data_IF_349656064896
#
_entry.id   IF_349656064896
#
_cell.length_a   1.000
_cell.length_b   1.000
_cell.length_c   1.000
_cell.angle_alpha   90.00
_cell.angle_beta   90.00
_cell.angle_gamma   90.00
#
_symmetry.space_group_name_H-M   'P 1'
#
loop_
_entity.id
_entity.type
_entity.pdbx_description
1 polymer ?
#
# COMPACT_ATOMS: atom_id res chain seq x y z
N UNK A 1 37.13 -56.25 -6.38
CA UNK A 1 37.60 -55.66 -5.41
C UNK A 1 37.62 -53.83 -6.20
N UNK A 2 37.59 -53.11 -5.34
CA UNK A 2 36.62 -52.83 -3.79
C UNK A 2 36.08 -51.17 -4.25
N UNK A 3 34.80 -50.84 -3.77
CA UNK A 3 34.49 -50.07 -2.89
C UNK A 3 34.50 -48.66 -2.83
N UNK A 4 33.03 -48.05 -2.14
CA UNK A 4 32.40 -46.73 -1.70
C UNK A 4 32.74 -45.61 -2.78
N UNK A 5 31.49 -44.72 -3.49
CA UNK A 5 30.02 -44.54 -2.99
C UNK A 5 30.42 -44.07 -1.51
N UNK A 6 29.45 -42.85 -1.38
CA UNK A 6 28.89 -41.67 -0.30
C UNK A 6 29.76 -40.76 -0.31
N UNK A 7 29.36 -38.94 -0.11
CA UNK A 7 29.74 -37.97 0.16
C UNK A 7 29.73 -36.79 -0.94
N UNK A 8 29.18 -35.96 -1.05
CA UNK A 8 28.09 -34.99 0.04
C UNK A 8 27.16 -34.57 -1.19
N UNK A 9 25.82 -34.58 -0.81
CA UNK A 9 25.23 -33.33 -1.46
C UNK A 9 25.34 -32.33 -0.74
N UNK A 10 25.96 -30.99 -0.67
CA UNK A 10 25.78 -30.15 -0.43
C UNK A 10 24.27 -29.19 -0.24
N UNK A 11 23.61 -29.82 0.70
CA UNK A 11 22.63 -29.08 1.17
C UNK A 11 23.03 -27.72 1.61
N UNK A 12 22.27 -26.86 0.42
CA UNK A 12 22.13 -25.52 0.51
C UNK A 12 21.38 -25.41 1.66
N UNK A 13 22.02 -25.23 2.16
CA UNK A 13 21.14 -24.48 3.71
C UNK A 13 21.45 -23.05 4.00
N UNK A 14 19.55 -23.08 3.49
CA UNK A 14 18.79 -21.79 3.54
C UNK A 14 17.62 -21.79 3.97
N UNK A 15 17.07 -22.74 5.03
CA UNK A 15 15.63 -22.90 5.61
C UNK A 15 15.02 -21.56 6.19
N UNK A 16 15.43 -20.48 5.64
CA UNK A 16 14.72 -19.44 5.90
C UNK A 16 13.02 -19.15 6.03
N UNK A 17 12.19 -19.07 7.12
CA UNK A 17 11.07 -19.28 7.44
C UNK A 17 10.54 -18.40 6.20
N UNK A 18 9.01 -18.84 5.80
CA UNK A 18 8.48 -17.80 4.59
C UNK A 18 7.84 -16.78 5.11
N UNK A 19 7.89 -15.99 4.11
CA UNK A 19 8.09 -14.65 4.57
C UNK A 19 6.98 -14.15 5.45
N UNK A 20 5.40 -14.78 4.96
CA UNK A 20 4.21 -14.27 5.93
C UNK A 20 4.14 -14.57 6.64
N UNK A 21 5.06 -16.17 7.59
CA UNK A 21 5.31 -16.63 9.29
C UNK A 21 5.97 -15.51 9.40
N UNK A 22 7.44 -15.19 9.24
CA UNK A 22 8.41 -13.98 9.47
C UNK A 22 7.53 -12.41 10.26
N UNK A 23 6.41 -12.21 9.00
CA UNK A 23 5.48 -11.38 8.96
C UNK A 23 5.10 -11.29 10.38
N UNK A 24 3.75 -12.44 10.05
CA UNK A 24 2.93 -12.37 11.68
C UNK A 24 3.75 -12.66 12.97
N UNK A 25 5.06 -12.98 12.71
CA UNK A 25 5.99 -13.66 13.71
C UNK A 25 6.29 -11.72 14.19
N UNK A 26 6.43 -11.40 13.39
CA UNK A 26 7.05 -9.80 14.13
C UNK A 26 6.19 -9.13 14.90
N UNK A 27 5.17 -9.20 14.57
CA UNK A 27 3.86 -8.37 15.27
C UNK A 27 3.68 -9.68 16.74
N UNK A 28 3.88 -10.70 16.69
CA UNK A 28 3.82 -11.44 18.39
C UNK A 28 4.89 -10.87 18.96
N UNK A 29 6.57 -10.74 18.25
CA UNK A 29 7.37 -9.96 19.30
C UNK A 29 6.93 -8.80 20.15
N UNK A 30 5.96 -7.75 19.67
CA UNK A 30 5.85 -7.27 20.38
C UNK A 30 5.78 -6.71 21.41
N UNK A 31 5.97 -5.50 21.74
CA UNK A 31 5.60 -5.60 23.76
C UNK A 31 3.85 -5.62 23.79
N UNK A 32 3.59 -6.27 25.05
CA UNK A 32 2.20 -6.68 24.86
C UNK A 32 0.85 -5.11 24.67
N UNK A 33 1.04 -4.18 24.77
CA UNK A 33 0.37 -2.74 24.56
C UNK A 33 0.17 -2.78 23.40
N UNK A 34 1.79 -3.11 22.32
CA UNK A 34 1.58 -3.07 21.24
C UNK A 34 0.62 -3.82 19.99
N UNK A 35 1.45 -5.45 20.95
CA UNK A 35 0.61 -6.46 20.57
C UNK A 35 -0.92 -6.85 20.93
N UNK A 36 -1.63 -5.55 21.23
CA UNK A 36 -2.65 -5.72 21.18
C UNK A 36 -3.38 -4.69 20.46
N UNK A 37 -2.80 -3.95 20.13
CA UNK A 37 -2.97 -2.75 19.23
C UNK A 37 -2.89 -3.54 17.33
N UNK A 38 -1.91 -4.43 17.55
CA UNK A 38 -1.43 -4.77 16.09
C UNK A 38 -1.34 -6.18 16.27
N UNK A 39 -2.54 -6.96 15.74
CA UNK A 39 -2.23 -8.45 16.28
C UNK A 39 -1.71 -9.55 14.95
N UNK A 40 -1.05 -9.03 14.04
CA UNK A 40 -0.53 -9.42 13.09
C UNK A 40 -1.31 -9.81 11.79
N UNK A 41 -0.94 -10.91 10.71
CA UNK A 41 -1.69 -10.87 9.65
C UNK A 41 -3.13 -11.03 9.51
N UNK A 42 -3.79 -10.11 8.77
CA UNK A 42 -5.28 -10.73 8.26
C UNK A 42 -5.69 -11.45 8.05
N UNK A 43 -6.53 -12.62 8.38
CA UNK A 43 -7.41 -13.59 7.29
C UNK A 43 -7.96 -13.13 6.51
N UNK A 44 -7.97 -13.14 4.78
CA UNK A 44 -8.94 -12.04 3.97
C UNK A 44 -9.77 -13.33 3.66
N UNK A 45 -9.92 -14.35 4.75
CA UNK A 45 -11.16 -15.47 4.05
C UNK A 45 -12.29 -15.59 5.67
N UNK A 46 -11.58 -13.80 6.40
CA UNK A 46 -12.70 -13.69 7.71
C UNK A 46 -14.14 -13.66 6.87
N UNK A 47 -15.46 -14.08 7.22
CA UNK A 47 -16.61 -14.37 6.91
C UNK A 47 -17.22 -12.59 7.29
N UNK A 48 -16.38 -12.09 8.17
CA UNK A 48 -17.44 -10.53 8.58
C UNK A 48 -16.52 -9.23 7.75
N UNK A 49 -15.81 -9.94 6.55
CA UNK A 49 -14.86 -9.12 5.28
C UNK A 49 -16.03 -8.77 3.87
N UNK A 50 -15.96 -7.76 3.68
CA UNK A 50 -17.37 -7.33 2.94
C UNK A 50 -17.02 -7.82 1.72
N UNK A 51 -18.17 -8.10 1.07
CA UNK A 51 -18.49 -8.91 -0.03
C UNK A 51 -17.74 -8.29 -1.22
N UNK A 52 -16.34 -9.05 -2.50
CA UNK A 52 -15.70 -8.19 -3.46
C UNK A 52 -14.61 -7.55 -2.67
N UNK A 53 -14.29 -6.99 -1.74
CA UNK A 53 -13.60 -6.53 -1.02
C UNK A 53 -12.55 -7.37 -0.79
N UNK A 54 -12.48 -8.54 -0.02
CA UNK A 54 -11.62 -9.48 0.45
C UNK A 54 -10.92 -9.92 -0.89
N UNK A 55 -11.36 -10.31 -2.53
CA UNK A 55 -10.52 -10.74 -3.33
C UNK A 55 -10.33 -9.66 -4.46
N UNK A 56 -10.68 -8.10 -3.85
CA UNK A 56 -10.20 -7.32 -4.40
C UNK A 56 -8.56 -7.01 -3.60
N UNK A 57 -8.55 -7.29 -2.61
CA UNK A 57 -7.31 -7.28 -1.53
C UNK A 57 -6.21 -8.09 -1.64
N UNK A 58 -6.87 -9.60 -1.82
CA UNK A 58 -6.05 -10.67 -2.35
C UNK A 58 -5.31 -10.61 -3.71
N UNK A 59 -5.83 -10.17 -4.75
CA UNK A 59 -5.52 -9.75 -6.23
C UNK A 59 -4.62 -8.73 -6.07
N UNK A 60 -4.84 -7.02 -5.26
CA UNK A 60 -3.73 -6.03 -4.81
C UNK A 60 -2.29 -7.04 -3.96
N UNK A 61 -2.48 -7.79 -2.66
CA UNK A 61 -1.20 -8.40 -2.59
C UNK A 61 -0.76 -9.16 -3.29
N UNK A 62 -1.25 -9.94 -4.45
CA UNK A 62 -0.12 -10.77 -5.05
C UNK A 62 0.46 -9.85 -6.32
N UNK A 63 -0.23 -9.17 -6.92
CA UNK A 63 0.48 -8.09 -7.79
C UNK A 63 1.43 -7.83 -7.39
N UNK A 64 1.55 -7.03 -6.19
CA UNK A 64 2.49 -5.90 -5.22
C UNK A 64 3.59 -7.34 -5.08
N UNK A 65 2.99 -7.60 -3.98
CA UNK A 65 4.31 -8.88 -3.94
C UNK A 65 5.15 -9.38 -4.87
N UNK A 66 4.72 -9.92 -6.32
CA UNK A 66 4.72 -10.69 -7.01
C UNK A 66 5.76 -9.28 -7.98
N UNK A 67 5.31 -8.08 -8.14
CA UNK A 67 6.47 -6.77 -8.88
C UNK A 67 7.60 -6.23 -8.16
N UNK A 68 6.97 -6.12 -6.71
CA UNK A 68 8.18 -5.14 -5.33
C UNK A 68 9.16 -6.71 -5.36
N UNK A 69 8.72 -7.87 -5.61
CA UNK A 69 9.77 -9.24 -5.55
C UNK A 69 10.94 -9.00 -6.55
N UNK A 70 10.55 -8.92 -8.14
CA UNK A 70 11.10 -8.89 -8.50
C UNK A 70 12.45 -7.52 -8.75
N UNK A 71 12.17 -6.66 -7.72
CA UNK A 71 12.99 -5.47 -7.59
C UNK A 71 13.50 -5.67 -6.13
N UNK A 72 12.94 -6.63 -5.03
CA UNK A 72 13.57 -7.02 -3.87
C UNK A 72 13.12 -8.32 -3.70
N UNK A 73 13.96 -9.16 -3.36
CA UNK A 73 13.20 -10.86 -3.57
C UNK A 73 12.90 -11.26 -1.83
N UNK A 74 13.28 -9.99 -1.17
CA UNK A 74 13.16 -10.32 0.56
C UNK A 74 11.91 -8.80 0.61
N UNK A 75 10.85 -8.38 -0.25
CA UNK A 75 9.94 -8.08 -0.42
C UNK A 75 8.86 -8.92 0.23
N UNK A 76 7.93 -8.31 1.10
CA UNK A 76 7.03 -8.79 1.25
C UNK A 76 5.29 -7.63 1.66
N UNK A 77 4.34 -7.83 0.89
CA UNK A 77 3.42 -6.69 1.55
C UNK A 77 2.09 -7.52 2.12
N UNK A 78 1.30 -7.48 3.28
CA UNK A 78 0.17 -7.91 3.73
C UNK A 78 -0.66 -6.87 4.44
N UNK A 79 -1.43 -7.36 4.67
CA UNK A 79 -2.84 -6.45 5.64
C UNK A 79 -2.37 -7.22 7.22
N UNK A 80 -2.94 -6.03 8.02
CA UNK A 80 -2.70 -6.62 9.50
C UNK A 80 -4.19 -6.18 10.01
N UNK A 81 -4.22 -7.42 11.25
CA UNK A 81 -5.33 -7.14 12.06
C UNK A 81 -5.34 -5.89 13.00
N UNK A 82 -5.77 -5.03 13.13
CA UNK A 82 -5.22 -3.82 13.85
C UNK A 82 -6.29 -2.86 14.40
N UNK A 83 -6.47 -2.37 16.09
CA UNK A 83 -7.29 -0.89 16.27
C UNK A 83 -6.99 0.06 15.56
N UNK A 84 -6.11 -0.05 15.16
CA UNK A 84 -5.20 1.76 14.48
C UNK A 84 -5.05 1.74 13.07
N UNK A 85 -5.75 3.20 12.76
CA UNK A 85 -5.31 3.52 11.47
C UNK A 85 -3.99 3.71 10.59
N UNK A 86 -3.04 2.98 10.03
CA UNK A 86 -1.56 2.86 10.22
C UNK A 86 -1.24 1.97 8.78
N UNK A 87 -0.33 2.48 8.18
CA UNK A 87 0.76 2.05 7.37
C UNK A 87 1.96 1.56 8.04
N UNK A 88 2.64 0.82 7.26
CA UNK A 88 3.63 0.51 8.21
C UNK A 88 5.02 -0.12 7.21
N UNK A 89 6.58 0.50 7.30
CA UNK A 89 8.31 -0.16 6.51
C UNK A 89 8.59 -0.74 7.79
N UNK A 90 9.11 -1.67 7.46
CA UNK A 90 9.90 -2.42 8.60
C UNK A 90 10.88 -3.24 8.10
N UNK A 91 11.39 -3.74 8.46
CA UNK A 91 12.46 -5.36 8.38
C UNK A 91 12.80 -6.18 9.76
N UNK A 92 12.75 -7.61 9.17
CA UNK A 92 12.81 -8.37 10.15
C UNK A 92 13.05 -9.87 9.45
N UNK A 93 13.99 -10.62 10.59
CA UNK A 93 14.78 -11.86 9.96
C UNK A 93 15.52 -11.94 8.43
N UNK A 94 15.93 -10.63 7.69
CA UNK A 94 16.36 -10.51 6.55
C UNK A 94 15.43 -9.88 5.54
N UNK A 95 14.02 -9.90 6.06
CA UNK A 95 12.99 -9.13 5.30
C UNK A 95 12.75 -7.76 5.26
N UNK A 96 12.19 -7.04 4.32
CA UNK A 96 11.50 -5.95 3.85
C UNK A 96 10.19 -6.03 4.04
N UNK A 97 9.41 -5.24 4.82
CA UNK A 97 7.87 -5.39 4.67
C UNK A 97 7.44 -4.45 4.64
N UNK A 98 5.80 -3.96 4.14
CA UNK A 98 4.55 -3.07 3.80
C UNK A 98 3.88 -3.65 4.82
N UNK A 99 3.28 -2.65 5.81
CA UNK A 99 1.84 -3.53 6.34
C UNK A 99 0.88 -2.58 6.69
N UNK A 100 0.13 -2.90 6.06
CA UNK A 100 -1.25 -1.82 5.50
C UNK A 100 -2.59 -2.56 6.92
N UNK A 101 -2.83 -1.34 7.93
CA UNK A 101 -3.84 -2.27 8.92
C UNK A 101 -5.50 -1.99 8.26
N UNK A 102 -6.06 -3.10 9.09
CA UNK A 102 -7.76 -2.99 7.96
C UNK A 102 -8.29 -1.86 8.53
N UNK A 103 -8.02 -1.08 9.32
CA UNK A 103 -8.98 0.01 9.57
C UNK A 103 -8.30 1.44 8.92
N UNK A 104 -7.22 1.13 7.93
CA UNK A 104 -6.82 2.09 6.90
C UNK A 104 -7.34 1.88 5.79
N UNK A 105 -6.95 0.73 5.76
CA UNK A 105 -8.12 -0.25 4.27
C UNK A 105 -9.50 0.33 4.41
N UNK A 106 -10.34 -0.01 5.07
CA UNK A 106 -11.74 0.30 5.11
C UNK A 106 -12.13 1.60 4.67
N UNK A 107 -11.06 3.05 5.53
CA UNK A 107 -10.96 3.85 5.22
C UNK A 107 -11.00 4.72 3.69
N UNK A 108 -10.12 3.85 3.32
CA UNK A 108 -9.52 3.90 1.42
C UNK A 108 -10.94 3.70 1.46
N UNK A 109 -11.38 2.99 1.30
CA UNK A 109 -12.57 1.98 0.58
C UNK A 109 -13.92 2.68 0.16
N UNK A 110 -14.15 3.58 2.05
CA UNK A 110 -15.28 3.93 2.15
C UNK A 110 -15.35 5.19 1.48
N UNK A 111 -13.94 6.39 1.34
CA UNK A 111 -14.11 7.36 0.99
C UNK A 111 -13.79 7.14 -0.47
N UNK A 112 -13.30 5.70 -1.17
CA UNK A 112 -13.70 6.05 -2.30
C UNK A 112 -14.95 5.28 -3.18
N UNK A 113 -15.94 4.69 -2.14
CA UNK A 113 -17.01 4.38 -2.05
C UNK A 113 -18.31 6.02 -2.27
N UNK A 114 -17.93 6.88 -1.68
CA UNK A 114 -18.56 8.55 -1.97
C UNK A 114 -17.93 8.91 -2.96
N UNK A 115 -16.53 8.88 -3.12
CA UNK A 115 -16.63 9.63 -4.06
C UNK A 115 -16.72 8.43 -5.64
N UNK A 116 -17.16 7.37 -5.98
CA UNK A 116 -17.74 6.99 -6.58
C UNK A 116 -18.95 7.23 -7.09
N UNK A 117 -19.74 7.75 -6.11
CA UNK A 117 -21.46 8.75 -6.48
C UNK A 117 -21.23 10.19 -6.33
N UNK A 118 -20.18 10.84 -6.38
CA UNK A 118 -19.97 12.25 -6.41
C UNK A 118 -19.95 12.63 -8.61
N UNK A 119 -20.98 13.59 -8.63
CA UNK A 119 -21.14 13.71 -10.08
C UNK A 119 -20.06 15.02 -10.25
N UNK A 120 -19.08 15.43 -9.62
CA UNK A 120 -17.37 15.84 -10.27
C UNK A 120 -16.06 14.64 -10.52
N UNK A 121 -16.28 13.78 -9.54
CA UNK A 121 -15.80 12.56 -10.13
C UNK A 121 -15.96 11.90 -11.43
N UNK A 122 -17.07 11.44 -11.85
CA UNK A 122 -17.63 11.25 -12.74
C UNK A 122 -17.48 11.79 -13.98
N UNK A 123 -17.63 12.92 -13.72
CA UNK A 123 -17.23 13.95 -15.03
C UNK A 123 -16.08 13.97 -15.59
N UNK A 124 -15.14 14.19 -14.17
CA UNK A 124 -13.42 14.21 -14.18
C UNK A 124 -12.93 13.11 -15.37
N UNK A 125 -13.85 11.82 -14.43
CA UNK A 125 -13.20 10.33 -15.41
C UNK A 125 -13.79 10.62 -16.79
N UNK A 126 -14.98 11.33 -17.15
CA UNK A 126 -15.73 10.83 -18.34
C UNK A 126 -16.17 10.22 -18.80
N UNK A 127 -17.22 9.70 -17.93
CA UNK A 127 -17.87 8.38 -17.58
C UNK A 127 -19.03 8.61 -17.69
N UNK A 128 -19.94 8.14 -18.31
CA UNK A 128 -21.67 8.19 -18.68
C UNK A 128 -22.47 8.14 -17.44
N UNK A 129 -23.29 8.53 -17.07
CA UNK A 129 -24.22 8.07 -16.11
C UNK A 129 -24.41 7.25 -15.97
N UNK A 130 -24.68 6.36 -14.87
CA UNK A 130 -24.88 5.14 -14.75
C UNK A 130 -23.64 3.63 -15.54
N UNK A 131 -22.63 4.04 -15.86
CA UNK A 131 -22.05 3.23 -16.89
C UNK A 131 -20.47 3.72 -16.58
N UNK A 132 -19.92 3.21 -15.92
CA UNK A 132 -19.61 2.07 -15.22
C UNK A 132 -20.48 2.12 -13.78
N UNK A 133 -20.80 0.82 -13.46
CA UNK A 133 -21.42 0.96 -12.20
C UNK A 133 -20.77 1.62 -11.50
N UNK A 134 -21.23 2.07 -9.70
CA UNK A 134 -20.33 2.93 -8.62
C UNK A 134 -18.74 2.20 -8.38
N UNK A 135 -19.54 0.75 -7.80
CA UNK A 135 -18.57 -0.17 -8.19
C UNK A 135 -17.00 -0.06 -8.40
N UNK A 136 -16.74 0.08 -9.67
CA UNK A 136 -15.97 -0.40 -10.73
C UNK A 136 -14.95 0.75 -10.54
N UNK A 137 -15.85 2.07 -10.64
CA UNK A 137 -14.97 3.85 -9.84
C UNK A 137 -14.65 3.59 -8.54
N UNK A 138 -15.04 2.82 -7.50
CA UNK A 138 -14.82 2.71 -6.03
C UNK A 138 -13.50 1.94 -6.17
N UNK A 139 -13.64 0.56 -6.88
CA UNK A 139 -12.65 -0.63 -6.76
C UNK A 139 -11.16 0.11 -7.35
N UNK A 140 -11.53 1.02 -8.42
CA UNK A 140 -10.10 1.61 -9.08
C UNK A 140 -9.71 3.01 -8.60
N UNK A 141 -10.61 3.66 -8.20
CA UNK A 141 -10.08 4.98 -6.96
C UNK A 141 -9.05 4.39 -5.32
N UNK A 142 -9.66 3.32 -4.97
CA UNK A 142 -9.36 2.56 -4.05
C UNK A 142 -8.22 1.66 -4.40
N UNK A 143 -7.82 1.07 -5.42
CA UNK A 143 -6.55 0.34 -5.90
C UNK A 143 -5.52 1.58 -6.21
N UNK A 144 -6.14 3.06 -6.55
CA UNK A 144 -4.89 3.72 -7.05
C UNK A 144 -4.73 4.42 -5.40
N UNK A 145 -5.28 4.53 -4.74
CA UNK A 145 -5.05 5.37 -3.26
C UNK A 145 -3.85 4.20 -2.51
N UNK A 146 -4.62 2.47 -2.48
CA UNK A 146 -3.80 2.14 -1.79
C UNK A 146 -2.71 1.79 -2.33
N UNK A 147 -2.12 1.70 -3.86
CA UNK A 147 -1.21 1.71 -4.60
C UNK A 147 -0.06 3.00 -4.29
N UNK A 148 -0.56 4.02 -3.90
CA UNK A 148 0.06 5.18 -3.63
C UNK A 148 0.84 5.15 -2.05
N UNK A 149 -0.39 4.16 -1.28
CA UNK A 149 0.51 3.86 0.03
C UNK A 149 1.15 2.43 0.05
N UNK A 150 0.96 1.81 -0.40
CA UNK A 150 2.32 0.31 -0.81
C UNK A 150 3.37 1.34 -0.85
N UNK A 151 3.42 1.61 -2.16
CA UNK A 151 4.43 2.53 -3.28
C UNK A 151 5.10 3.70 -1.61
N UNK A 152 4.71 4.29 -1.46
CA UNK A 152 5.07 5.12 -0.15
C UNK A 152 5.92 4.04 0.71
N UNK A 153 5.41 3.47 1.35
CA UNK A 153 6.21 2.49 2.52
C UNK A 153 6.97 2.25 1.48
N UNK A 154 6.85 1.14 0.39
CA UNK A 154 8.25 0.50 -0.20
C UNK A 154 9.39 2.09 -0.39
N UNK A 155 9.18 2.59 -0.77
CA UNK A 155 10.10 4.20 -0.84
C UNK A 155 10.77 4.27 0.16
N UNK A 156 10.35 4.47 1.32
CA UNK A 156 10.63 4.13 2.96
C UNK A 156 12.72 3.64 2.92
N UNK A 157 11.83 1.90 2.62
CA UNK A 157 12.78 1.27 2.29
C UNK A 157 13.77 1.20 1.24
N UNK A 158 13.33 1.32 0.43
CA UNK A 158 14.40 1.82 -1.33
C UNK A 158 15.16 3.02 -0.83
N UNK A 159 14.46 4.13 0.06
CA UNK A 159 15.71 4.91 0.10
C UNK A 159 16.36 5.20 1.68
N UNK A 160 16.14 4.34 2.45
CA UNK A 160 16.75 3.93 3.45
C UNK A 160 16.44 5.11 4.94
N UNK A 161 15.14 5.46 4.81
CA UNK A 161 14.37 6.03 5.69
C UNK A 161 13.71 5.55 7.02
N UNK A 162 13.80 4.21 6.71
CA UNK A 162 13.50 3.60 8.08
C UNK A 162 13.35 3.93 9.67
N UNK A 163 12.50 3.71 10.10
CA UNK A 163 12.58 4.69 11.28
C UNK A 163 12.98 3.16 12.55
N UNK A 164 13.70 3.87 13.51
CA UNK A 164 14.69 3.29 14.25
C UNK A 164 13.78 1.74 14.38
N UNK A 165 14.45 0.77 14.76
CA UNK A 165 13.81 -0.62 14.86
C UNK A 165 13.13 -0.54 16.07
N UNK A 166 13.09 0.04 17.04
CA UNK A 166 12.67 -0.05 18.71
C UNK A 166 11.55 0.86 18.77
N UNK A 167 10.97 1.73 17.27
CA UNK A 167 9.84 2.63 17.24
C UNK A 167 9.07 2.47 15.87
N UNK A 168 7.94 1.46 16.48
CA UNK A 168 6.97 1.28 15.03
C UNK A 168 6.43 2.72 14.90
N UNK A 169 6.78 3.34 13.87
CA UNK A 169 6.23 4.54 13.81
C UNK A 169 4.64 4.39 12.96
N UNK A 170 4.20 5.35 14.03
CA UNK A 170 2.86 5.31 13.51
C UNK A 170 2.72 6.76 12.80
N UNK A 171 2.75 6.63 11.40
CA UNK A 171 2.82 7.90 10.11
C UNK A 171 1.71 8.35 10.30
N UNK A 172 0.30 7.80 11.00
CA UNK A 172 -0.68 8.37 11.34
C UNK A 172 -1.35 9.38 12.78
N UNK A 173 0.05 8.74 13.41
CA UNK A 173 0.42 9.66 14.38
C UNK A 173 0.36 11.48 14.45
N UNK A 174 0.04 12.10 15.52
CA UNK A 174 0.17 13.34 15.38
C UNK A 174 2.00 13.88 15.84
N UNK A 175 2.87 13.02 15.54
CA UNK A 175 3.94 13.81 15.99
C UNK A 175 5.01 14.64 14.85
N UNK A 176 5.34 15.77 15.80
CA UNK A 176 6.47 16.58 15.38
C UNK A 176 7.41 15.99 15.02
N UNK A 177 7.71 16.06 13.86
CA UNK A 177 8.87 15.36 13.18
C UNK A 177 10.13 16.48 12.36
N UNK A 178 11.66 16.45 12.57
CA UNK A 178 12.54 17.41 12.25
C UNK A 178 12.27 17.41 10.42
N UNK A 179 12.62 18.76 10.00
CA UNK A 179 12.72 19.02 8.80
C UNK A 179 13.56 17.67 7.80
N UNK A 180 14.44 17.12 8.33
CA UNK A 180 15.19 15.76 7.49
C UNK A 180 14.18 14.74 7.66
N UNK A 181 13.36 14.58 9.11
CA UNK A 181 12.10 13.53 8.48
C UNK A 181 10.78 13.93 7.57
N UNK A 182 10.50 15.42 7.66
CA UNK A 182 9.90 15.78 6.48
C UNK A 182 10.20 15.61 4.91
N UNK A 183 11.80 16.04 5.05
CA UNK A 183 11.96 15.56 3.39
C UNK A 183 12.37 14.55 2.87
N UNK A 184 12.24 13.36 4.44
CA UNK A 184 12.55 11.94 4.12
C UNK A 184 10.97 11.75 3.66
N UNK A 185 10.07 11.27 4.01
CA UNK A 185 8.49 11.84 3.51
C UNK A 185 8.20 12.20 2.30
N UNK A 186 8.76 13.32 2.08
CA UNK A 186 8.38 14.21 0.17
C UNK A 186 8.98 13.21 -0.46
N UNK A 187 10.69 13.01 -0.24
CA UNK A 187 11.65 11.89 -0.74
C UNK A 187 10.24 10.43 -1.11
N UNK A 188 9.81 9.99 -0.16
CA UNK A 188 9.26 9.14 -0.48
C UNK A 188 7.72 8.76 -1.55
N UNK A 189 6.97 9.99 -1.03
CA UNK A 189 5.39 10.62 -2.14
C UNK A 189 6.00 10.78 -3.56
N UNK A 190 7.43 11.67 -3.66
CA UNK A 190 7.73 11.61 -4.68
C UNK A 190 7.95 10.72 -5.48
N UNK A 191 8.05 9.18 -5.03
CA UNK A 191 8.73 8.24 -5.59
C UNK A 191 7.72 7.20 -5.53
N UNK A 192 7.03 7.55 -4.52
CA UNK A 192 5.41 6.33 -4.84
C UNK A 192 4.44 6.65 -5.88
N UNK A 193 4.62 8.50 -5.61
CA UNK A 193 4.28 9.09 -7.10
C UNK A 193 4.29 8.72 -8.78
N UNK A 194 5.70 8.31 -8.75
CA UNK A 194 6.44 8.25 -9.91
C UNK A 194 6.08 6.50 -9.97
N UNK A 195 6.40 5.66 -9.06
CA UNK A 195 5.66 4.24 -9.38
C UNK A 195 4.47 4.15 -9.61
N UNK A 196 3.67 4.74 -9.12
CA UNK A 196 1.83 4.72 -9.33
C UNK A 196 1.35 5.27 -11.08
N UNK A 197 2.24 6.38 -11.34
CA UNK A 197 1.96 7.02 -12.36
C UNK A 197 2.50 6.17 -13.86
N UNK A 198 3.57 5.92 -13.50
CA UNK A 198 4.40 5.08 -14.37
C UNK A 198 3.23 3.68 -14.69
N UNK A 199 2.77 2.98 -13.69
CA UNK A 199 2.05 1.99 -14.02
C UNK A 199 1.03 2.12 -14.15
N UNK A 200 0.21 3.17 -14.18
CA UNK A 200 -1.16 3.90 -14.66
C UNK A 200 -0.98 4.32 -15.88
N UNK A 201 -0.04 5.18 -16.34
CA UNK A 201 0.13 5.47 -17.73
C UNK A 201 0.71 4.46 -18.45
N UNK A 202 1.87 3.59 -18.43
CA UNK A 202 2.56 2.91 -19.40
C UNK A 202 2.28 1.28 -19.01
N UNK A 203 1.61 0.55 -18.22
CA UNK A 203 1.89 -0.89 -17.56
C UNK A 203 0.20 -1.38 -18.03
N UNK A 204 0.20 -2.29 -17.53
CA UNK A 204 -1.04 -3.57 -17.16
C UNK A 204 -2.08 -2.91 -16.68
N UNK A 205 -2.07 -1.95 -15.49
CA UNK A 205 -3.27 -0.78 -15.20
C UNK A 205 -3.56 -0.11 -16.12
N UNK A 206 -2.94 0.55 -17.19
CA UNK A 206 -3.32 1.55 -18.18
C UNK A 206 -4.27 0.22 -18.49
N UNK A 207 -4.75 -0.68 -19.52
CA UNK A 207 -5.08 -1.41 -20.17
C UNK A 207 -6.49 -1.87 -19.06
N UNK A 208 -6.16 -2.29 -17.83
CA UNK A 208 -7.37 -2.86 -16.75
C UNK A 208 -7.96 -1.86 -16.53
N UNK A 209 -7.50 -0.56 -16.72
CA UNK A 209 -8.56 0.86 -16.13
C UNK A 209 -9.39 1.20 -16.81
N UNK A 210 -8.75 1.27 -18.28
CA UNK A 210 -9.56 1.45 -19.70
C UNK A 210 -10.36 0.35 -19.64
N UNK A 211 -10.71 -1.29 -19.68
CA UNK A 211 -11.29 -1.71 -19.81
C UNK A 211 -12.85 -1.92 -18.40
N UNK A 212 -11.65 -1.78 -17.31
CA UNK A 212 -12.87 -1.70 -15.79
C UNK A 212 -13.76 -0.31 -15.80
N UNK A 213 -13.51 0.80 -16.52
CA UNK A 213 -13.81 1.95 -16.46
C UNK A 213 -14.69 2.20 -17.97
N UNK A 214 -14.88 1.46 -18.66
CA UNK A 214 -15.73 1.47 -20.00
C UNK A 214 -15.13 2.56 -20.88
N UNK A 215 -13.86 3.12 -20.87
CA UNK A 215 -13.24 4.41 -21.19
C UNK A 215 -13.23 3.86 -22.63
N UNK A 216 -13.24 4.67 -23.70
CA UNK A 216 -13.32 4.50 -25.32
C UNK A 216 -12.91 5.63 -25.60
N UNK A 217 -11.65 6.24 -25.39
CA UNK A 217 -10.93 7.80 -25.28
C UNK A 217 -9.81 7.56 -26.00
N UNK A 218 -8.85 8.59 -27.03
CA UNK A 218 -7.63 8.86 -27.53
C UNK A 218 -6.79 8.30 -26.43
N UNK A 219 -5.56 7.81 -26.89
CA UNK A 219 -4.41 7.70 -25.73
C UNK A 219 -4.35 8.92 -25.31
N UNK A 220 -4.34 10.08 -26.02
CA UNK A 220 -4.53 11.28 -25.53
C UNK A 220 -4.72 12.30 -24.05
N UNK A 221 -6.44 11.90 -24.25
CA UNK A 221 -7.49 12.26 -23.62
C UNK A 221 -7.59 10.72 -22.21
N UNK A 222 -7.29 9.62 -22.48
CA UNK A 222 -6.84 8.88 -21.73
C UNK A 222 -5.90 8.93 -20.89
N UNK A 223 -4.51 9.76 -20.93
CA UNK A 223 -3.46 10.46 -20.17
C UNK A 223 -4.30 11.19 -19.28
N UNK A 224 -4.78 12.21 -19.68
CA UNK A 224 -5.73 13.21 -18.82
C UNK A 224 -6.51 12.37 -17.70
N UNK A 225 -7.03 11.61 -18.24
CA UNK A 225 -8.27 10.78 -16.97
C UNK A 225 -7.47 9.99 -16.24
N UNK A 226 -6.73 9.10 -16.59
CA UNK A 226 -5.42 8.53 -15.10
C UNK A 226 -4.96 9.85 -14.41
N UNK A 227 -3.94 10.44 -15.44
CA UNK A 227 -3.73 11.77 -14.31
C UNK A 227 -4.03 12.38 -13.27
N UNK A 228 -6.06 12.59 -13.64
CA UNK A 228 -6.68 13.65 -13.00
C UNK A 228 -7.18 12.70 -11.82
N UNK A 229 -7.62 10.85 -12.60
CA UNK A 229 -8.01 10.06 -11.47
C UNK A 229 -6.47 9.92 -10.16
N UNK A 230 -5.59 10.05 -10.65
CA UNK A 230 -4.62 9.73 -9.55
C UNK A 230 -4.61 11.00 -8.72
N UNK A 231 -4.61 12.14 -8.93
CA UNK A 231 -4.56 13.30 -8.43
C UNK A 231 -5.88 13.24 -7.45
N UNK A 232 -6.85 12.70 -7.63
CA UNK A 232 -8.17 12.98 -6.80
C UNK A 232 -7.96 11.85 -5.80
N UNK A 233 -7.51 10.73 -6.05
CA UNK A 233 -7.33 9.73 -5.39
C UNK A 233 -6.09 9.61 -4.24
N UNK A 234 -5.22 10.12 -4.94
CA UNK A 234 -3.93 11.01 -4.07
C UNK A 234 -3.98 12.24 -2.80
N UNK A 235 -4.78 12.96 -3.49
CA UNK A 235 -5.39 13.74 -2.54
C UNK A 235 -6.51 13.52 -1.42
N UNK A 236 -7.09 12.97 -2.03
CA UNK A 236 -7.73 11.91 -0.90
C UNK A 236 -7.17 11.20 0.58
N UNK A 237 -6.11 11.14 -0.20
CA UNK A 237 -5.25 9.86 0.77
C UNK A 237 -4.92 10.80 1.75
N UNK A 238 -4.62 12.33 1.41
CA UNK A 238 -4.08 13.28 2.40
C UNK A 238 -4.93 14.00 3.09
N UNK A 239 -6.45 14.04 2.64
CA UNK A 239 -7.19 14.31 3.28
C UNK A 239 -7.97 13.25 4.56
N UNK A 240 -7.79 12.27 4.35
CA UNK A 240 -7.73 11.21 5.60
C UNK A 240 -7.35 12.04 7.02
N UNK A 241 -6.57 12.63 6.77
CA UNK A 241 -5.85 13.57 8.23
C UNK A 241 -6.55 14.45 8.16
N UNK A 242 -7.11 14.84 9.96
CA UNK A 242 -7.48 16.15 10.46
C UNK A 242 -6.42 17.17 10.10
N UNK A 243 -7.38 18.40 9.47
CA UNK A 243 -6.53 19.72 8.99
C UNK A 243 -5.80 20.42 10.24
N UNK A 244 -4.15 20.18 10.31
CA UNK A 244 -3.21 21.00 11.35
C UNK A 244 -3.50 21.97 11.03
N UNK A 245 -3.48 23.03 11.91
CA UNK A 245 -3.63 24.50 12.61
C UNK A 245 -2.19 24.63 11.57
N UNK A 246 -1.99 25.42 10.22
CA UNK A 246 -0.51 25.93 9.57
C UNK A 246 -0.36 27.24 10.45
N UNK A 247 0.66 27.29 10.83
CA UNK A 247 1.00 28.65 11.91
C UNK A 247 2.12 28.40 12.38
N UNK A 248 3.08 29.83 12.50
CA UNK A 248 4.04 29.97 12.58
C UNK A 248 5.29 29.63 13.84
N UNK A 249 3.91 28.97 14.55
CA UNK A 249 4.46 28.15 16.21
C UNK A 249 4.47 26.22 15.59
N UNK A 250 3.73 26.08 14.40
CA UNK A 250 3.54 24.28 13.94
C UNK A 250 4.69 24.58 12.88
N UNK A 251 4.82 25.85 11.99
CA UNK A 251 5.58 25.42 10.56
C UNK A 251 7.01 24.95 11.07
N UNK A 252 7.32 25.55 12.01
CA UNK A 252 9.06 25.45 12.47
C UNK A 252 9.25 24.88 13.70
N UNK A 253 8.25 24.23 14.74
CA UNK A 253 8.89 23.43 16.04
C UNK A 253 8.00 21.99 15.64
N UNK A 254 8.61 21.47 14.69
CA UNK A 254 8.63 19.62 14.61
C UNK A 254 9.94 19.13 14.76
#
# INVERSE_FOLDING_TARGET
MTIYDRGAKMASNSSRPPEEIVFHRYFQKLRLDLRRRFRGKQDLEDPKMEPGLSSLLANIQDVFNKDLQQQNPSFYFDYIESSETNALAFADEGYIFVAITMPLIRKLWHISEQLSYEQAVREILKVEPGIPEPWAIQAFLFATQLSFVIAHEFAHHKRGHLPSPLELHLELSHQTGSIKLQAQEVDADGLATYMVLSHLITGFRRDHSRALLTLNFTESELDEILLCSFVISVATVFAIFPAVVFDQHTLFRL
#
